data_IF_983514673040
#
_entry.id   IF_983514673040
#
_cell.length_a   1.000
_cell.length_b   1.000
_cell.length_c   1.000
_cell.angle_alpha   90.00
_cell.angle_beta   90.00
_cell.angle_gamma   90.00
#
_symmetry.space_group_name_H-M   'P 1'
#
loop_
_entity.id
_entity.type
_entity.pdbx_description
1 polymer ?
#
# COMPACT_ATOMS: atom_id res chain seq x y z
N UNK A 1 11.13 25.17 -42.11
CA UNK A 1 12.18 24.55 -40.54
C UNK A 1 10.94 24.19 -40.14
N UNK A 2 9.72 23.16 -39.93
CA UNK A 2 9.37 22.47 -39.23
C UNK A 2 10.20 21.99 -37.96
N UNK A 3 9.84 22.35 -36.77
CA UNK A 3 9.97 22.31 -35.45
C UNK A 3 9.20 20.68 -35.25
N UNK A 4 10.12 20.03 -35.55
CA UNK A 4 9.58 18.23 -35.44
C UNK A 4 9.84 18.26 -33.79
N UNK A 5 8.13 18.22 -32.88
CA UNK A 5 7.85 18.18 -31.62
C UNK A 5 7.83 16.77 -31.19
N UNK A 6 9.27 16.58 -30.51
CA UNK A 6 9.27 14.85 -30.47
C UNK A 6 8.11 14.79 -29.58
N UNK A 7 7.31 14.23 -29.82
CA UNK A 7 6.22 13.03 -28.50
C UNK A 7 6.89 12.51 -28.31
N UNK A 8 7.22 13.24 -26.61
CA UNK A 8 8.22 11.92 -25.69
C UNK A 8 6.65 11.14 -25.19
N UNK A 9 6.87 9.67 -25.85
CA UNK A 9 5.92 8.94 -25.59
C UNK A 9 5.40 8.48 -23.79
N UNK A 10 4.22 9.18 -23.46
CA UNK A 10 3.61 9.30 -22.07
C UNK A 10 4.06 7.85 -21.68
N UNK A 11 4.70 7.68 -20.72
CA UNK A 11 4.90 6.13 -19.99
C UNK A 11 3.30 5.66 -20.11
N UNK A 12 3.15 4.58 -20.56
CA UNK A 12 1.71 3.58 -20.22
C UNK A 12 1.98 3.51 -19.03
N UNK A 13 1.12 3.70 -17.82
CA UNK A 13 0.05 3.54 -17.07
C UNK A 13 1.07 1.93 -15.92
N UNK A 14 2.00 2.49 -15.36
CA UNK A 14 2.71 1.45 -14.46
C UNK A 14 2.41 1.30 -12.91
N UNK A 15 1.71 2.16 -12.61
CA UNK A 15 1.33 2.40 -11.18
C UNK A 15 0.31 1.38 -10.93
N UNK A 16 -0.84 1.11 -11.51
CA UNK A 16 -1.90 0.47 -11.98
C UNK A 16 -1.74 -0.66 -11.99
N UNK A 17 -0.65 -1.10 -12.96
CA UNK A 17 0.28 -2.67 -13.41
C UNK A 17 0.41 -3.16 -12.26
N UNK A 18 1.28 -2.53 -11.39
CA UNK A 18 1.55 -2.89 -10.11
C UNK A 18 0.93 -3.28 -8.65
N UNK A 19 -0.42 -2.87 -8.94
CA UNK A 19 -1.66 -2.96 -8.11
C UNK A 19 -2.03 -3.69 -8.18
N UNK A 20 -2.66 -4.51 -9.91
CA UNK A 20 -3.34 -5.15 -10.34
C UNK A 20 -2.35 -7.01 -10.26
N UNK A 21 -1.06 -6.81 -10.11
CA UNK A 21 -0.08 -7.86 -9.50
C UNK A 21 -0.44 -8.09 -8.21
N UNK A 22 -0.36 -7.16 -7.43
CA UNK A 22 -0.59 -7.88 -6.14
C UNK A 22 -2.21 -8.15 -5.68
N UNK A 23 -2.96 -7.71 -6.22
CA UNK A 23 -4.83 -8.23 -6.41
C UNK A 23 -4.59 -9.69 -6.96
N UNK A 24 -3.75 -9.94 -8.33
CA UNK A 24 -3.91 -11.00 -9.00
C UNK A 24 -3.40 -12.15 -7.89
N UNK A 25 -1.94 -11.69 -7.31
CA UNK A 25 -1.15 -12.49 -6.27
C UNK A 25 -2.20 -13.02 -5.04
N UNK A 26 -2.80 -11.87 -4.33
CA UNK A 26 -3.92 -12.55 -3.54
C UNK A 26 -5.12 -13.52 -3.91
N UNK A 27 -5.46 -13.35 -5.35
CA UNK A 27 -6.29 -14.53 -5.41
C UNK A 27 -5.94 -15.73 -5.59
N UNK A 28 -4.46 -16.01 -6.29
CA UNK A 28 -3.92 -17.18 -6.01
C UNK A 28 -3.31 -17.68 -4.93
N UNK A 29 -3.40 -16.72 -3.91
CA UNK A 29 -2.90 -17.30 -2.35
C UNK A 29 -4.08 -17.94 -2.10
N UNK A 30 -5.24 -17.37 -2.30
CA UNK A 30 -6.61 -17.67 -1.57
C UNK A 30 -6.88 -19.20 -2.51
N UNK A 31 -6.92 -18.94 -3.23
CA UNK A 31 -7.26 -20.67 -4.32
C UNK A 31 -6.33 -21.55 -3.66
N UNK A 32 -5.81 -21.17 -3.71
CA UNK A 32 -3.92 -22.22 -3.09
C UNK A 32 -4.44 -22.89 -1.56
N UNK A 33 -5.37 -21.94 -0.61
CA UNK A 33 -5.17 -21.99 0.82
C UNK A 33 -6.94 -22.95 0.39
N UNK A 34 -8.11 -22.65 -0.54
CA UNK A 34 -8.92 -23.74 -0.62
C UNK A 34 -8.68 -24.71 -1.01
N UNK A 35 -7.73 -24.90 -1.86
CA UNK A 35 -7.08 -26.35 -2.59
C UNK A 35 -7.25 -27.17 -1.55
N UNK A 36 -6.60 -26.52 -0.57
CA UNK A 36 -5.83 -27.61 0.40
C UNK A 36 -7.09 -28.72 1.21
N UNK A 37 -8.42 -27.54 0.79
CA UNK A 37 -9.74 -28.52 1.44
C UNK A 37 -10.03 -28.46 3.04
N UNK A 38 -9.44 -27.79 3.87
CA UNK A 38 -9.16 -27.63 5.26
C UNK A 38 -10.60 -26.14 5.68
N UNK A 39 -11.19 -26.60 6.94
CA UNK A 39 -12.06 -25.65 7.15
C UNK A 39 -11.10 -24.30 7.60
N UNK A 40 -10.46 -24.16 8.13
CA UNK A 40 -9.23 -23.13 8.47
C UNK A 40 -8.88 -22.65 6.76
N UNK A 41 -8.33 -22.99 6.14
CA UNK A 41 -7.30 -22.33 5.07
C UNK A 41 -8.92 -21.81 4.30
N UNK A 42 -10.14 -22.39 3.99
CA UNK A 42 -11.08 -22.12 3.34
C UNK A 42 -11.77 -20.76 4.16
N UNK A 43 -11.64 -20.78 5.57
CA UNK A 43 -12.39 -19.50 6.39
C UNK A 43 -11.53 -18.87 6.61
N UNK A 44 -9.83 -18.71 6.29
CA UNK A 44 -8.99 -17.70 5.74
C UNK A 44 -8.99 -17.18 4.65
N UNK A 45 -8.78 -17.82 3.55
CA UNK A 45 -9.50 -17.28 2.47
C UNK A 45 -10.21 -16.04 1.92
N UNK A 46 -11.64 -16.93 2.08
CA UNK A 46 -12.51 -15.89 2.48
C UNK A 46 -12.32 -14.46 3.37
N UNK A 47 -11.97 -14.55 4.30
CA UNK A 47 -12.12 -13.55 5.34
C UNK A 47 -10.62 -12.78 4.09
N UNK A 48 -9.62 -13.07 3.79
CA UNK A 48 -8.44 -12.48 2.84
C UNK A 48 -9.35 -12.19 1.89
N UNK A 49 -10.11 -12.14 0.66
CA UNK A 49 -11.14 -11.99 -0.15
C UNK A 49 -11.54 -10.78 0.35
N UNK A 50 -12.48 -10.67 1.58
CA UNK A 50 -13.46 -9.31 1.63
C UNK A 50 -12.30 -8.47 2.15
N UNK A 51 -11.36 -8.64 2.31
CA UNK A 51 -10.29 -7.77 3.14
C UNK A 51 -9.78 -6.84 2.16
N UNK A 52 -9.47 -8.01 1.00
CA UNK A 52 -8.74 -7.05 -0.75
C UNK A 52 -9.95 -6.27 -1.39
N UNK A 53 -11.28 -6.92 -1.61
CA UNK A 53 -12.56 -6.09 -1.74
C UNK A 53 -12.79 -5.13 -1.51
N UNK A 54 -12.16 -4.52 -0.27
CA UNK A 54 -12.85 -3.09 0.12
C UNK A 54 -11.54 -2.49 -0.07
N UNK A 55 -10.01 -3.14 0.75
CA UNK A 55 -8.81 -2.41 0.49
C UNK A 55 -8.39 -1.96 -1.00
N UNK A 56 -8.54 -2.57 -1.99
CA UNK A 56 -8.22 -2.40 -3.34
C UNK A 56 -9.08 -1.25 -3.76
N UNK A 57 -10.14 -0.73 -4.00
CA UNK A 57 -11.14 0.78 -4.47
C UNK A 57 -10.01 1.78 -3.14
N UNK A 58 -10.23 1.47 -1.84
CA UNK A 58 -10.27 2.42 -1.14
C UNK A 58 -8.34 2.59 -1.67
N UNK A 59 -7.72 2.31 -1.86
CA UNK A 59 -6.03 2.40 -2.61
C UNK A 59 -6.05 3.26 -3.49
N UNK A 60 -6.99 2.77 -4.29
CA UNK A 60 -7.29 3.19 -6.46
C UNK A 60 -7.44 4.71 -5.63
N UNK A 61 -8.94 5.26 -5.21
CA UNK A 61 -9.08 6.37 -4.31
C UNK A 61 -7.89 7.09 -3.89
N UNK A 62 -7.08 6.78 -3.32
CA UNK A 62 -5.88 7.39 -2.47
C UNK A 62 -4.77 7.59 -3.86
N UNK A 63 -4.51 6.32 -4.78
CA UNK A 63 -4.10 7.15 -6.16
C UNK A 63 -4.37 8.04 -6.85
N UNK A 64 -5.85 8.24 -7.08
CA UNK A 64 -6.51 9.40 -8.16
C UNK A 64 -6.58 10.45 -6.97
N UNK A 65 -6.39 10.58 -5.69
CA UNK A 65 -6.10 11.79 -5.23
C UNK A 65 -4.82 12.70 -5.27
N UNK A 66 -3.49 11.24 -5.27
CA UNK A 66 -2.47 11.75 -5.64
C UNK A 66 -1.99 11.92 -6.99
N UNK A 67 -2.73 11.75 -7.96
CA UNK A 67 -2.53 11.75 -9.20
C UNK A 67 -3.72 13.59 -9.97
N UNK A 68 -4.22 13.91 -8.98
CA UNK A 68 -4.71 15.46 -9.38
C UNK A 68 -3.76 15.96 -9.23
N UNK A 69 -2.94 15.96 -8.73
CA UNK A 69 -1.73 17.35 -8.25
C UNK A 69 -0.58 17.35 -9.33
N UNK A 70 -0.73 16.28 -10.40
CA UNK A 70 0.44 16.57 -11.59
C UNK A 70 -0.57 16.88 -12.76
N UNK A 71 -1.80 15.88 -12.48
CA UNK A 71 -2.48 15.46 -13.37
C UNK A 71 -2.40 14.28 -14.86
N UNK A 72 -1.32 13.33 -13.71
CA UNK A 72 -1.23 12.47 -14.41
C UNK A 72 -1.24 11.13 -13.94
N UNK A 73 -1.29 9.77 -14.08
CA UNK A 73 -1.44 8.25 -13.46
C UNK A 73 -0.42 7.33 -13.89
N UNK A 74 0.59 8.23 -14.38
CA UNK A 74 2.00 7.92 -14.08
C UNK A 74 3.04 7.53 -12.34
N UNK A 75 2.94 6.93 -11.51
CA UNK A 75 3.62 6.87 -10.55
C UNK A 75 4.97 7.53 -9.91
N UNK A 76 5.71 7.58 -11.64
CA UNK A 76 7.32 8.22 -11.49
C UNK A 76 6.77 9.64 -12.15
N UNK A 77 5.84 9.80 -12.58
CA UNK A 77 5.52 12.03 -12.55
C UNK A 77 4.88 12.12 -11.20
N UNK A 78 4.25 11.30 -10.67
CA UNK A 78 3.63 11.72 -9.29
C UNK A 78 4.44 11.99 -8.27
N UNK A 79 5.43 10.89 -8.08
CA UNK A 79 6.09 11.51 -7.32
C UNK A 79 7.14 12.33 -7.39
N UNK A 80 8.09 12.12 -8.39
CA UNK A 80 8.85 13.30 -9.23
C UNK A 80 8.12 15.15 -9.08
N UNK A 81 6.77 15.17 -9.28
CA UNK A 81 6.42 16.51 -9.16
C UNK A 81 6.40 16.69 -7.81
N UNK A 82 6.06 15.92 -6.88
CA UNK A 82 5.65 15.97 -5.37
C UNK A 82 6.79 16.63 -4.75
N UNK A 83 7.97 15.77 -5.15
CA UNK A 83 9.55 16.08 -4.56
C UNK A 83 9.68 17.28 -4.64
N UNK A 84 9.52 17.99 -6.61
CA UNK A 84 9.96 19.54 -6.76
C UNK A 84 9.22 20.36 -6.49
N UNK A 85 7.79 19.89 -5.90
CA UNK A 85 7.18 21.22 -5.67
C UNK A 85 7.18 21.63 -3.98
N UNK A 86 7.57 23.16 -3.62
CA UNK A 86 7.80 23.57 -2.51
C UNK A 86 6.68 23.23 -1.37
N UNK A 87 6.96 22.70 -0.33
CA UNK A 87 6.56 21.98 0.57
C UNK A 87 5.13 23.00 0.95
N UNK A 88 4.22 23.10 -0.13
CA UNK A 88 2.57 23.23 -0.03
C UNK A 88 1.95 21.92 0.34
N UNK A 89 1.61 21.63 1.47
CA UNK A 89 0.94 21.18 2.73
C UNK A 89 -0.49 21.14 1.76
N UNK A 90 -0.58 20.28 1.16
CA UNK A 90 -1.78 20.05 0.43
C UNK A 90 -2.93 19.03 1.17
N UNK A 91 -3.64 19.81 1.79
CA UNK A 91 -4.44 19.09 3.02
C UNK A 91 -5.22 17.86 2.62
N UNK A 92 -5.64 17.52 1.06
CA UNK A 92 -5.99 16.26 0.44
C UNK A 92 -5.32 15.64 0.55
N UNK A 93 -3.67 15.64 0.37
CA UNK A 93 -2.76 14.58 0.25
C UNK A 93 -2.32 13.97 1.84
N UNK A 94 -2.51 14.65 3.07
CA UNK A 94 -2.97 14.51 4.25
C UNK A 94 -4.24 13.68 4.63
N UNK A 95 -4.96 13.39 3.98
CA UNK A 95 -6.36 12.62 4.26
C UNK A 95 -6.14 11.29 3.67
N UNK A 96 -5.54 11.71 2.09
CA UNK A 96 -4.81 10.43 0.94
C UNK A 96 -3.97 9.73 2.26
N UNK A 97 -3.04 10.42 3.00
CA UNK A 97 -1.99 9.75 3.65
C UNK A 97 -2.44 8.43 4.76
N UNK A 98 -3.59 9.46 5.89
CA UNK A 98 -3.91 8.82 6.63
C UNK A 98 -5.02 7.53 5.84
N UNK A 99 -5.76 7.29 5.19
CA UNK A 99 -6.03 6.52 4.22
C UNK A 99 -5.30 5.62 4.05
N UNK A 100 -4.20 5.71 3.13
CA UNK A 100 -3.26 5.25 2.63
C UNK A 100 -3.15 4.05 3.98
N UNK A 101 -2.05 4.86 5.14
CA UNK A 101 -1.87 3.63 6.38
C UNK A 101 -2.90 3.00 7.01
N UNK A 102 -3.84 3.29 7.17
CA UNK A 102 -5.31 2.47 7.35
C UNK A 102 -5.17 0.99 6.31
N UNK A 103 -5.24 1.40 4.76
CA UNK A 103 -5.22 0.02 3.81
C UNK A 103 -4.17 -0.35 4.03
N UNK A 104 -2.85 0.47 4.06
CA UNK A 104 -1.47 -0.86 4.43
C UNK A 104 -1.47 -1.87 5.80
N UNK A 105 -2.23 -1.16 6.64
CA UNK A 105 -2.35 -2.04 7.95
C UNK A 105 -3.01 -3.20 7.37
N UNK A 106 -3.62 -3.26 6.72
CA UNK A 106 -4.96 -4.45 6.44
C UNK A 106 -4.41 -4.92 5.57
N UNK A 107 -3.85 -4.55 4.37
CA UNK A 107 -2.96 -5.12 3.33
C UNK A 107 -2.21 -6.38 3.76
N UNK A 108 -0.96 -5.43 4.78
CA UNK A 108 -0.40 -6.37 5.16
C UNK A 108 -0.18 -7.18 6.41
N UNK A 109 -1.96 -7.74 6.92
CA UNK A 109 -1.85 -8.39 7.74
C UNK A 109 -1.82 -7.61 9.29
N UNK A 110 -1.80 -6.25 9.46
CA UNK A 110 -0.87 -5.54 10.51
C UNK A 110 -2.27 -5.44 11.81
N UNK A 111 -1.48 -5.16 12.93
CA UNK A 111 -2.66 -4.36 13.78
C UNK A 111 -2.98 -3.03 13.51
N UNK A 112 -3.96 -2.67 13.69
CA UNK A 112 -5.63 -3.36 14.26
C UNK A 112 -5.99 -4.29 13.50
N UNK A 113 -6.03 -4.44 12.62
CA UNK A 113 -6.76 -5.61 11.14
C UNK A 113 -6.98 -6.70 11.39
N UNK A 114 -4.98 -7.37 11.59
CA UNK A 114 -4.73 -8.74 12.22
C UNK A 114 -3.78 -8.96 12.95
N UNK A 115 -3.67 -10.30 13.71
CA UNK A 115 -2.26 -9.74 14.97
C UNK A 115 -1.62 -11.29 14.66
N UNK A 116 -0.27 -11.20 13.95
CA UNK A 116 0.21 -12.42 13.20
C UNK A 116 0.45 -13.62 14.94
N UNK A 117 0.95 -12.60 15.95
CA UNK A 117 0.59 -13.28 16.77
C UNK A 117 -0.44 -13.94 17.65
N UNK A 118 -1.69 -13.70 17.57
CA UNK A 118 -2.57 -14.20 18.12
C UNK A 118 -3.00 -15.45 17.36
N UNK A 119 -3.03 -16.91 17.77
CA UNK A 119 -3.18 -18.13 17.63
C UNK A 119 -4.74 -18.25 17.55
N UNK A 120 -5.50 -17.74 17.83
CA UNK A 120 -7.10 -17.96 18.04
C UNK A 120 -7.70 -17.74 16.43
N UNK A 121 -8.09 -19.34 16.43
CA UNK A 121 -8.75 -19.59 15.49
C UNK A 121 -9.86 -18.91 15.03
N UNK A 122 -10.70 -18.31 15.81
CA UNK A 122 -12.25 -17.40 15.64
C UNK A 122 -11.84 -16.15 14.54
N UNK A 123 -10.43 -15.44 15.01
CA UNK A 123 -9.46 -14.44 14.88
C UNK A 123 -8.54 -13.85 13.29
N UNK A 124 -8.29 -15.84 13.33
CA UNK A 124 -7.03 -15.35 12.23
C UNK A 124 -7.31 -15.53 11.05
N UNK A 125 -6.69 -14.41 10.33
CA UNK A 125 -6.78 -14.03 9.09
C UNK A 125 -5.98 -14.72 7.76
N UNK A 126 -4.38 -13.82 7.94
CA UNK A 126 -3.42 -14.48 7.26
C UNK A 126 -2.84 -16.00 7.48
N UNK A 127 -2.86 -15.89 8.65
CA UNK A 127 -1.93 -17.32 9.44
C UNK A 127 -3.08 -18.29 8.91
N UNK A 128 -4.00 -18.31 9.01
CA UNK A 128 -5.06 -19.49 8.75
C UNK A 128 -4.89 -20.24 7.31
N UNK A 129 -4.95 -18.55 6.35
CA UNK A 129 -3.95 -18.93 4.75
C UNK A 129 -2.92 -20.17 5.00
N UNK A 130 -2.22 -19.92 5.45
CA UNK A 130 -0.51 -20.46 5.42
C UNK A 130 -0.52 -21.73 6.17
N UNK A 131 -1.68 -22.03 7.32
CA UNK A 131 -1.58 -22.90 8.20
C UNK A 131 -0.68 -24.58 8.06
N UNK A 132 -1.23 -24.68 6.81
CA UNK A 132 -1.39 -26.26 6.27
C UNK A 132 0.40 -26.08 5.55
N UNK A 133 0.89 -25.24 5.01
CA UNK A 133 2.19 -25.16 4.04
C UNK A 133 3.27 -25.52 5.54
N UNK A 134 4.25 -25.78 5.15
CA UNK A 134 5.50 -26.58 5.57
C UNK A 134 6.69 -26.20 4.88
N UNK A 135 7.71 -25.86 5.28
CA UNK A 135 9.39 -25.99 4.88
C UNK A 135 9.47 -24.94 3.74
N UNK A 136 9.59 -25.10 2.34
CA UNK A 136 10.11 -24.44 1.82
C UNK A 136 8.97 -23.73 0.83
N UNK A 137 7.67 -24.23 0.75
CA UNK A 137 6.33 -23.45 0.79
C UNK A 137 5.90 -22.60 1.44
N UNK A 138 6.33 -22.61 3.46
CA UNK A 138 6.08 -21.68 3.92
C UNK A 138 6.97 -20.40 3.69
N UNK A 139 8.03 -21.33 3.55
CA UNK A 139 9.33 -19.93 3.63
C UNK A 139 9.27 -18.97 2.60
N UNK A 140 8.91 -19.64 1.39
CA UNK A 140 8.39 -18.73 0.46
C UNK A 140 6.96 -17.67 0.17
N UNK A 141 5.79 -18.03 1.32
CA UNK A 141 5.21 -16.99 1.49
C UNK A 141 5.63 -16.16 2.37
N UNK A 142 6.16 -16.37 3.71
CA UNK A 142 6.51 -15.26 4.35
C UNK A 142 7.54 -14.33 3.45
N UNK A 143 7.96 -14.86 2.83
CA UNK A 143 9.33 -14.14 1.91
C UNK A 143 8.01 -13.26 1.03
N UNK A 144 6.99 -13.87 0.32
CA UNK A 144 6.44 -12.85 -0.46
C UNK A 144 5.76 -11.96 0.58
N UNK A 145 5.07 -12.17 1.70
CA UNK A 145 4.50 -11.50 2.67
C UNK A 145 5.43 -10.14 3.11
N UNK A 146 6.52 -10.52 3.33
CA UNK A 146 7.78 -9.45 3.72
C UNK A 146 7.80 -8.28 2.60
N UNK A 147 7.93 -8.84 1.24
CA UNK A 147 8.15 -7.91 -0.12
C UNK A 147 6.96 -7.74 -0.07
N UNK A 148 5.99 -7.61 0.24
CA UNK A 148 4.42 -7.23 -0.17
C UNK A 148 4.92 -5.96 1.02
N UNK A 149 5.20 -6.41 2.26
CA UNK A 149 4.94 -4.98 3.43
C UNK A 149 6.07 -4.09 2.76
N UNK A 150 7.36 -4.39 2.39
CA UNK A 150 8.57 -3.58 1.83
C UNK A 150 7.87 -2.61 0.73
N UNK A 151 7.43 -3.43 -0.45
CA UNK A 151 6.69 -2.10 -1.64
C UNK A 151 5.57 -1.46 -0.87
N UNK A 152 4.88 -1.77 -0.05
CA UNK A 152 3.88 -0.77 0.50
C UNK A 152 4.55 0.27 1.28
N UNK A 153 5.16 -0.18 2.08
CA UNK A 153 6.41 0.86 2.71
C UNK A 153 6.84 2.02 1.54
N UNK A 154 7.52 1.29 0.78
CA UNK A 154 8.37 2.25 -0.46
C UNK A 154 7.29 3.08 -1.14
N UNK A 155 6.31 2.40 -1.31
CA UNK A 155 5.27 3.37 -2.13
C UNK A 155 4.43 4.39 -0.70
N UNK A 156 4.41 4.37 0.30
CA UNK A 156 3.90 5.38 0.82
C UNK A 156 5.25 6.65 1.02
N UNK A 157 6.49 5.74 1.44
CA UNK A 157 7.35 6.90 1.45
C UNK A 157 7.49 7.76 0.09
N UNK A 158 7.69 7.23 -1.09
CA UNK A 158 7.25 8.10 -2.09
C UNK A 158 6.69 9.23 -2.72
N UNK A 159 5.05 8.79 -2.09
CA UNK A 159 3.91 9.13 -2.22
C UNK A 159 4.05 10.62 -1.48
N UNK A 160 4.35 10.41 -0.18
CA UNK A 160 3.71 11.12 1.14
C UNK A 160 5.06 11.99 1.71
N UNK A 161 6.30 10.97 1.50
CA UNK A 161 7.73 11.82 1.70
C UNK A 161 8.78 11.68 0.62
N UNK A 162 8.43 12.67 -0.55
CA UNK A 162 9.10 11.92 -1.76
C UNK A 162 10.46 12.87 -1.47
N UNK A 163 10.74 13.78 -0.18
CA UNK A 163 12.64 14.10 -0.55
C UNK A 163 13.37 13.34 0.21
N UNK A 164 14.89 13.35 -0.43
CA UNK A 164 15.51 12.68 -0.46
C UNK A 164 15.47 11.76 -1.63
N UNK A 165 14.69 12.00 -2.59
CA UNK A 165 14.89 10.92 -3.95
C UNK A 165 15.86 11.57 -4.88
N UNK A 166 16.61 11.04 -5.21
CA UNK A 166 17.94 11.22 -6.30
C UNK A 166 17.57 11.38 -8.05
N UNK A 167 17.82 12.58 -8.40
CA UNK A 167 17.38 12.59 -10.00
C UNK A 167 18.73 11.56 -10.74
N UNK A 168 17.31 11.19 -11.79
CA UNK A 168 18.02 10.12 -12.92
C UNK A 168 19.23 10.27 -13.57
N UNK A 169 20.08 11.60 -13.28
CA UNK A 169 21.09 11.78 -14.18
C UNK A 169 22.44 12.16 -13.00
N UNK A 170 22.52 12.03 -11.80
CA UNK A 170 23.02 12.59 -10.99
C UNK A 170 23.67 11.07 -10.14
N UNK A 171 24.85 10.44 -10.77
CA UNK A 171 25.23 9.08 -9.66
C UNK A 171 25.45 9.27 -8.45
N UNK A 172 26.13 10.43 -7.71
CA UNK A 172 26.44 10.67 -6.21
C UNK A 172 25.15 11.08 -5.71
N UNK A 173 23.97 11.28 -6.21
CA UNK A 173 22.94 11.47 -5.51
C UNK A 173 22.20 10.56 -5.27
N UNK A 174 22.44 9.42 -6.14
CA UNK A 174 22.08 8.25 -5.91
C UNK A 174 22.44 7.17 -4.71
N UNK A 175 23.94 7.43 -4.85
CA UNK A 175 24.77 6.93 -3.73
C UNK A 175 24.14 7.35 -2.49
N UNK A 176 23.77 9.18 -2.23
CA UNK A 176 23.08 9.09 -0.86
C UNK A 176 21.95 9.08 -0.67
N UNK A 177 21.02 9.03 -1.73
CA UNK A 177 19.55 8.29 -1.02
C UNK A 177 19.40 6.72 -0.70
N UNK A 178 20.26 6.17 -1.10
CA UNK A 178 20.16 4.80 -0.22
C UNK A 178 20.13 5.05 1.11
N UNK A 179 21.34 5.17 1.78
CA UNK A 179 21.03 5.53 3.39
C UNK A 179 20.24 6.11 3.78
N UNK A 180 19.63 7.39 2.99
CA UNK A 180 18.25 8.25 3.38
C UNK A 180 17.04 7.39 3.31
N UNK A 181 16.52 6.31 2.20
CA UNK A 181 15.87 5.51 1.95
C UNK A 181 15.67 4.50 3.24
N UNK A 182 16.58 4.14 3.54
CA UNK A 182 16.93 3.15 4.79
C UNK A 182 17.18 3.54 6.04
N UNK A 183 17.21 4.52 6.19
CA UNK A 183 16.65 5.53 7.37
C UNK A 183 15.28 5.63 7.64
N UNK A 184 14.72 6.36 6.31
CA UNK A 184 12.88 6.53 6.13
C UNK A 184 12.32 4.97 6.21
N UNK A 185 13.00 3.75 6.05
CA UNK A 185 12.15 2.39 6.37
C UNK A 185 12.55 1.90 7.41
N UNK A 186 13.63 2.35 8.29
CA UNK A 186 13.74 2.27 9.53
C UNK A 186 12.53 2.90 10.82
N UNK A 187 12.72 4.22 10.40
CA UNK A 187 11.77 5.01 11.50
C UNK A 187 10.43 4.58 10.74
N UNK A 188 9.99 4.52 9.69
CA UNK A 188 8.83 3.63 9.24
C UNK A 188 8.26 2.44 9.86
N UNK A 189 9.35 1.63 9.71
CA UNK A 189 9.13 0.39 10.95
C UNK A 189 9.19 0.68 12.29
N UNK A 190 9.47 1.61 12.69
CA UNK A 190 9.93 2.44 14.41
C UNK A 190 8.62 2.51 14.49
N UNK A 191 8.12 3.13 13.71
CA UNK A 191 6.58 3.89 13.81
C UNK A 191 5.38 2.65 13.30
N UNK A 192 5.33 1.67 12.96
CA UNK A 192 4.65 0.73 12.47
C UNK A 192 4.97 -0.45 14.14
N UNK A 193 5.77 -0.81 14.56
CA UNK A 193 6.07 -0.94 15.93
C UNK A 193 5.55 -0.39 17.30
N UNK A 194 5.91 0.77 17.06
CA UNK A 194 5.02 1.64 18.39
C UNK A 194 3.50 1.21 17.82
N UNK A 195 2.94 1.44 16.59
CA UNK A 195 1.21 2.18 16.32
C UNK A 195 0.88 -0.14 16.79
N UNK A 196 1.64 -1.07 16.33
CA UNK A 196 1.32 -2.25 16.83
C UNK A 196 1.15 -2.82 18.34
N UNK A 197 2.22 -2.04 18.81
CA UNK A 197 2.34 -2.14 20.37
C UNK A 197 1.20 -1.09 21.40
N UNK A 198 0.73 0.18 20.44
CA UNK A 198 -0.36 0.60 20.85
C UNK A 198 -1.94 0.52 20.47
N UNK A 199 -1.92 -0.56 19.53
CA UNK A 199 -3.26 -0.82 19.17
C UNK A 199 -3.56 -2.06 19.37
N UNK A 200 -4.95 -2.04 20.50
CA UNK A 200 -5.63 -3.46 20.12
C UNK A 200 -6.12 -3.98 19.13
N UNK A 201 -6.13 -5.38 18.60
CA UNK A 201 -6.33 -6.27 17.77
C UNK A 201 -7.90 -6.13 17.49
N UNK A 202 -8.66 -5.43 16.72
CA UNK A 202 -10.06 -5.38 16.12
C UNK A 202 -10.52 -6.59 16.23
N UNK A 203 -11.99 -6.67 16.50
CA UNK A 203 -12.88 -7.80 15.58
C UNK A 203 -13.08 -7.68 14.33
N UNK A 204 -12.78 -8.85 14.37
CA UNK A 204 -13.02 -9.22 12.25
C UNK A 204 -14.37 -8.45 11.75
N UNK A 205 -15.38 -7.95 12.47
CA UNK A 205 -16.77 -7.57 12.03
C UNK A 205 -16.48 -6.40 11.65
N UNK A 206 -15.56 -5.33 12.44
CA UNK A 206 -15.29 -4.06 12.19
C UNK A 206 -14.46 -3.72 11.31
N UNK A 207 -13.42 -4.75 10.66
CA UNK A 207 -12.72 -4.58 9.65
C UNK A 207 -13.14 -3.62 8.08
N UNK A 208 -14.33 -4.22 8.12
CA UNK A 208 -15.29 -3.46 6.96
C UNK A 208 -15.78 -2.08 7.10
N UNK A 209 -15.91 -1.88 8.38
CA UNK A 209 -15.95 -0.30 8.87
C UNK A 209 -14.47 0.37 8.91
N UNK A 210 -13.26 -0.13 9.73
CA UNK A 210 -12.11 0.58 9.25
C UNK A 210 -12.07 0.72 8.07
N UNK A 211 -11.89 -0.40 6.33
CA UNK A 211 -11.87 -0.14 4.98
C UNK A 211 -12.44 1.01 5.17
N UNK A 212 -13.88 0.97 4.85
CA UNK A 212 -14.92 1.90 4.93
C UNK A 212 -14.38 3.04 5.21
N UNK A 213 -13.81 3.80 6.49
CA UNK A 213 -13.66 4.93 6.91
C UNK A 213 -12.27 4.97 6.31
N UNK A 214 -11.20 4.54 5.82
CA UNK A 214 -10.20 4.40 5.06
C UNK A 214 -10.96 4.74 3.32
N UNK A 215 -11.53 4.50 3.01
CA UNK A 215 -12.10 5.07 1.61
C UNK A 215 -12.59 6.35 1.84
N UNK A 216 -13.88 6.59 2.50
CA UNK A 216 -14.12 7.75 2.62
C UNK A 216 -13.27 8.80 3.05
N UNK A 217 -12.14 8.53 3.71
CA UNK A 217 -10.94 9.51 3.99
C UNK A 217 -10.32 9.80 3.07
N UNK A 218 -10.30 9.04 2.05
CA UNK A 218 -9.66 9.11 0.44
C UNK A 218 -10.67 9.86 -0.36
N UNK A 219 -11.62 9.71 -0.07
CA UNK A 219 -13.03 10.10 -1.35
C UNK A 219 -13.16 12.02 -0.66
N UNK A 220 -12.72 12.62 0.97
CA UNK A 220 -12.40 13.24 1.26
C UNK A 220 -11.60 14.53 0.91
N UNK A 221 -10.53 13.20 0.36
CA UNK A 221 -9.37 14.07 -0.25
C UNK A 221 -9.11 14.21 -1.19
N UNK A 222 -9.96 13.38 -1.61
CA UNK A 222 -9.89 13.93 -3.80
C UNK A 222 -11.10 15.06 -3.74
N UNK A 223 -12.10 15.24 -2.57
CA UNK A 223 -13.03 16.28 -2.90
C UNK A 223 -12.48 17.50 -2.18
N UNK A 224 -12.01 17.83 -0.94
CA UNK A 224 -10.84 18.51 -0.67
C UNK A 224 -9.96 19.34 -1.92
N UNK A 225 -9.20 18.55 -2.44
CA UNK A 225 -8.41 18.90 -3.52
C UNK A 225 -9.50 19.52 -4.68
N UNK A 226 -10.63 19.06 -4.87
CA UNK A 226 -11.08 19.52 -6.02
C UNK A 226 -11.69 20.78 -5.72
N UNK A 227 -12.64 20.48 -4.33
CA UNK A 227 -13.03 22.43 -3.90
C UNK A 227 -12.05 23.33 -3.33
N UNK A 228 -10.60 23.40 -3.41
CA UNK A 228 -9.67 24.29 -3.02
C UNK A 228 -9.08 24.33 -4.18
N UNK A 229 -9.23 23.73 -5.66
CA UNK A 229 -8.91 23.90 -6.40
C UNK A 229 -7.04 23.98 -6.67
N UNK A 230 -6.82 23.46 -6.19
CA UNK A 230 -5.58 23.35 -5.30
C UNK A 230 -4.11 22.42 -6.18
#
# INVERSE_FOLDING_TARGET
>A
MPITASRKAVPRNSGTRKIRIFALARVFVSLAAMDVGTAFGSMGARREMLIGFLAEPALLMVLFSASLIPKSTSLATIVETIAHRELAIYPSLAFAGVAFTMISLAENARVPVDNPATHLELTMIHEALILEYSGRHLALLEWAASLKLFAYSCLGLALFLPWGIAEAHAPLELVLALPVLVLKLAIGGMLLAALETASAKMRIFRVPEFLGTAFLLAVIGMLVHILLGV
#
